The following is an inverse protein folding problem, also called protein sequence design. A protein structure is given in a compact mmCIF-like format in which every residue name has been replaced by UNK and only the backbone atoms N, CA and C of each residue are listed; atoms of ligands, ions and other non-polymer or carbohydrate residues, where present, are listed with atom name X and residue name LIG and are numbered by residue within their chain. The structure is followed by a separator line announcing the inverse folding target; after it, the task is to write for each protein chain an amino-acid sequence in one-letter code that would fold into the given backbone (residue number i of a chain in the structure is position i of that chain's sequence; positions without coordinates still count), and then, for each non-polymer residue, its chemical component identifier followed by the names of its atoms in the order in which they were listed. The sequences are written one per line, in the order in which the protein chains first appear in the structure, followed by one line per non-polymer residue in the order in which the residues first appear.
data_IF_708426891190
#
_entry.id   IF_708426891190
#
_cell.length_a   1.000
_cell.length_b   1.000
_cell.length_c   1.000
_cell.angle_alpha   90.00
_cell.angle_beta   90.00
_cell.angle_gamma   90.00
#
_symmetry.space_group_name_H-M   'P 1'
#
loop_
_entity.id
_entity.type
_entity.pdbx_description
1 polymer ?
#
# COMPACT_ATOMS: atom_id res chain seq x y z
N UNK A 1 -5.71 15.38 -0.32
CA UNK A 1 -4.24 15.09 -0.47
C UNK A 1 -4.15 14.27 0.10
N UNK A 2 -3.60 14.21 1.61
CA UNK A 2 -2.50 13.61 2.66
C UNK A 2 -3.73 12.33 2.51
N UNK A 3 -4.84 12.78 3.07
CA UNK A 3 -5.73 11.34 3.56
C UNK A 3 -6.45 10.82 2.71
N UNK A 4 -6.70 11.17 1.07
CA UNK A 4 -7.25 10.10 0.09
C UNK A 4 -5.56 9.31 0.06
N UNK A 5 -4.39 9.70 -0.53
CA UNK A 5 -3.74 8.84 -0.45
C UNK A 5 -3.38 7.81 0.98
N UNK A 6 -3.36 8.47 2.07
CA UNK A 6 -3.57 7.16 2.64
C UNK A 6 -4.32 6.18 3.01
N UNK A 7 -5.69 6.40 2.46
CA UNK A 7 -6.73 5.64 2.57
C UNK A 7 -6.62 4.60 1.57
N UNK A 8 -5.95 5.29 0.34
CA UNK A 8 -5.38 4.33 -0.82
C UNK A 8 -4.58 3.33 -0.30
N UNK A 9 -3.16 3.32 -0.02
CA UNK A 9 -1.91 2.88 0.91
C UNK A 9 -2.48 2.01 2.13
N UNK A 10 -3.31 2.46 2.66
CA UNK A 10 -3.51 1.84 3.62
C UNK A 10 -3.24 0.04 3.96
N UNK A 11 -4.36 -0.51 2.96
CA UNK A 11 -4.22 -1.76 3.01
C UNK A 11 -2.71 -2.66 2.50
N UNK A 12 -2.10 -2.02 1.54
CA UNK A 12 -0.55 -2.10 1.47
C UNK A 12 0.23 -2.05 2.67
N UNK A 13 0.04 -0.77 3.18
CA UNK A 13 0.98 -0.44 4.77
C UNK A 13 0.53 -1.93 5.49
N UNK A 14 -0.76 -1.67 5.97
CA UNK A 14 -1.03 -2.96 7.05
C UNK A 14 -0.32 -4.27 6.45
N UNK A 15 -0.65 -4.43 5.43
CA UNK A 15 -0.29 -5.97 4.97
C UNK A 15 1.27 -6.18 4.87
N UNK A 16 2.14 -5.12 4.60
CA UNK A 16 3.51 -4.98 4.52
C UNK A 16 4.31 -5.25 6.06
N UNK A 17 3.37 -4.37 7.32
CA UNK A 17 3.71 -4.29 8.75
C UNK A 17 3.70 -5.66 9.19
N UNK A 18 2.24 -6.58 8.91
CA UNK A 18 2.00 -7.68 9.39
C UNK A 18 3.30 -8.69 8.66
N UNK A 19 3.75 -8.27 7.30
CA UNK A 19 4.90 -9.26 7.02
C UNK A 19 6.18 -8.92 7.77
N UNK A 20 6.72 -8.01 7.82
CA UNK A 20 7.72 -7.50 9.12
C UNK A 20 7.53 -7.59 10.56
N UNK A 21 6.44 -7.51 11.35
CA UNK A 21 5.92 -8.27 12.40
C UNK A 21 6.50 -9.85 12.30
N UNK A 22 5.62 -10.90 11.11
CA UNK A 22 5.85 -12.24 11.06
C UNK A 22 7.79 -12.48 10.87
N UNK A 23 8.26 -11.44 10.34
CA UNK A 23 9.77 -11.85 10.10
C UNK A 23 10.39 -11.51 11.45
N UNK A 24 10.24 -10.73 12.58
CA UNK A 24 10.60 -10.08 13.62
C UNK A 24 10.10 -11.48 14.74
N UNK A 25 9.15 -12.21 14.50
CA UNK A 25 8.87 -13.91 15.09
C UNK A 25 9.49 -14.19 14.86
N UNK A 26 9.87 -14.44 13.83
CA UNK A 26 10.58 -15.83 13.02
C UNK A 26 12.46 -15.67 13.11
N UNK A 27 12.82 -14.42 13.55
CA UNK A 27 13.69 -13.83 13.88
C UNK A 27 14.03 -14.17 15.26
N UNK A 28 12.98 -14.22 16.14
CA UNK A 28 12.91 -14.85 17.74
C UNK A 28 13.37 -16.47 17.97
N UNK A 29 12.47 -16.81 16.75
CA UNK A 29 12.09 -18.72 17.11
C UNK A 29 13.61 -19.00 16.81
N UNK A 30 14.27 -18.42 15.26
CA UNK A 30 15.48 -18.89 14.46
C UNK A 30 16.71 -18.46 14.43
N UNK A 31 17.00 -17.87 15.27
CA UNK A 31 18.17 -16.43 15.59
C UNK A 31 19.48 -16.70 14.72
N UNK A 32 19.73 -18.29 14.43
CA UNK A 32 21.01 -18.94 13.13
C UNK A 32 20.14 -18.77 11.37
N UNK A 33 19.11 -18.81 11.44
CA UNK A 33 18.56 -17.73 10.01
C UNK A 33 19.18 -16.77 9.82
N UNK A 34 20.02 -16.93 8.64
CA UNK A 34 20.64 -15.20 7.94
C UNK A 34 19.34 -14.67 7.52
N UNK A 35 18.84 -13.92 8.43
CA UNK A 35 17.18 -13.36 7.78
C UNK A 35 17.74 -12.18 7.15
N UNK A 36 19.01 -11.52 6.58
CA UNK A 36 19.04 -10.78 5.90
C UNK A 36 18.51 -11.34 4.29
N UNK A 37 19.75 -12.92 4.32
CA UNK A 37 19.50 -13.87 2.97
C UNK A 37 18.18 -14.32 3.38
N UNK A 38 17.12 -14.55 3.59
CA UNK A 38 15.78 -14.90 3.61
C UNK A 38 15.10 -13.96 3.64
N UNK A 39 14.81 -13.01 4.68
CA UNK A 39 13.95 -12.14 4.71
C UNK A 39 14.23 -10.83 3.52
N UNK A 40 15.23 -10.56 2.65
CA UNK A 40 15.10 -9.21 1.74
C UNK A 40 14.43 -10.19 0.67
N UNK A 41 14.87 -11.41 0.12
CA UNK A 41 14.15 -11.86 -1.09
C UNK A 41 12.62 -12.51 -0.93
N UNK A 42 11.85 -12.71 0.41
CA UNK A 42 10.94 -13.20 0.69
C UNK A 42 10.09 -11.85 1.56
N UNK A 43 10.25 -11.04 1.50
CA UNK A 43 9.69 -9.29 1.59
C UNK A 43 9.78 -9.10 0.25
N UNK A 44 10.80 -8.67 -0.94
CA UNK A 44 10.80 -8.37 -2.33
C UNK A 44 9.28 -9.48 -2.63
N UNK A 45 9.47 -10.62 -2.75
CA UNK A 45 7.85 -11.43 -3.44
C UNK A 45 6.55 -11.18 -2.75
N UNK A 46 6.57 -11.01 -1.28
CA UNK A 46 5.38 -10.91 -0.35
C UNK A 46 4.89 -9.27 -0.93
N UNK A 47 5.85 -8.39 -1.08
CA UNK A 47 5.45 -6.79 -1.46
C UNK A 47 5.12 -6.51 -3.14
N UNK A 48 6.03 -6.88 -3.86
CA UNK A 48 5.52 -7.95 -5.04
C UNK A 48 3.92 -8.34 -5.58
N UNK A 49 3.66 -9.42 -5.00
CA UNK A 49 2.42 -9.85 -5.04
C UNK A 49 1.04 -8.82 -4.14
N UNK A 50 1.80 -7.96 -2.70
CA UNK A 50 0.88 -7.46 -2.42
C UNK A 50 0.63 -5.96 -3.65
N UNK A 51 1.48 -5.55 -4.32
CA UNK A 51 1.58 -4.53 -5.02
C UNK A 51 0.77 -4.79 -6.30
N UNK A 52 0.21 -5.91 -6.78
CA UNK A 52 0.01 -6.78 -8.06
C UNK A 52 -1.38 -7.20 -7.69
N UNK A 53 -1.63 -7.31 -6.37
CA UNK A 53 -3.26 -7.51 -5.55
C UNK A 53 -3.96 -5.87 -5.70
N UNK A 54 -3.15 -4.95 -5.49
CA UNK A 54 -3.23 -3.48 -4.74
C UNK A 54 -3.64 -3.06 -6.05
N UNK A 55 -3.03 -3.73 -7.15
CA UNK A 55 -3.33 -2.42 -8.99
C UNK A 55 -4.18 -3.23 -9.05
N UNK A 56 -5.67 -3.75 -8.84
CA UNK A 56 -6.71 -4.13 -9.36
C UNK A 56 -7.56 -3.20 -8.73
N UNK A 57 -6.98 -2.49 -7.60
CA UNK A 57 -8.39 -1.65 -6.42
C UNK A 57 -7.75 -0.59 -7.04
N UNK A 58 -6.73 0.28 -7.81
CA UNK A 58 -6.18 1.53 -8.03
C UNK A 58 -6.91 2.02 -9.08
N UNK A 59 -7.71 1.31 -9.69
CA UNK A 59 -7.99 2.33 -11.12
C UNK A 59 -9.52 2.64 -10.31
N UNK A 60 -10.17 1.78 -9.58
CA UNK A 60 -11.40 2.81 -8.53
C UNK A 60 -11.40 3.59 -7.76
N UNK A 61 -9.94 3.41 -7.12
CA UNK A 61 -9.81 5.03 -6.38
C UNK A 61 -9.90 5.89 -7.41
N UNK A 62 -8.85 6.00 -7.93
CA UNK A 62 -8.48 6.68 -9.25
C UNK A 62 -9.22 7.38 -9.72
N UNK A 63 -10.42 6.52 -10.21
CA UNK A 63 -11.73 7.34 -10.72
C UNK A 63 -12.39 8.34 -9.63
N UNK A 64 -12.82 8.17 -8.64
CA UNK A 64 -13.46 8.70 -7.30
C UNK A 64 -12.68 9.61 -7.10
N UNK A 65 -10.96 10.00 -6.72
CA UNK A 65 -10.53 11.37 -7.26
C UNK A 65 -10.66 12.03 -7.84
N UNK A 66 -10.57 11.19 -9.42
CA UNK A 66 -10.29 12.21 -10.55
C UNK A 66 -11.74 13.01 -10.37
N UNK A 67 -12.94 11.90 -10.18
CA UNK A 67 -14.27 12.96 -10.11
C UNK A 67 -14.52 13.66 -9.35
N UNK A 68 -14.46 13.60 -7.83
CA UNK A 68 -14.26 14.46 -6.77
C UNK A 68 -13.47 15.76 -7.53
N UNK A 69 -12.41 16.20 -7.68
CA UNK A 69 -11.30 17.07 -8.63
C UNK A 69 -11.80 17.65 -9.55
N UNK A 70 -12.62 17.01 -9.95
CA UNK A 70 -13.65 17.29 -11.75
C UNK A 70 -14.72 18.67 -11.42
N UNK A 71 -15.25 17.95 -10.08
CA UNK A 71 -16.24 18.82 -9.52
C UNK A 71 -16.08 19.54 -8.52
N UNK A 72 -15.15 20.09 -8.03
CA UNK A 72 -13.93 20.91 -7.43
C UNK A 72 -13.86 22.25 -8.37
N UNK A 73 -13.36 22.09 -9.71
CA UNK A 73 -13.13 22.42 -10.60
C UNK A 73 -14.18 22.88 -11.34
N UNK A 74 -15.26 22.62 -11.47
CA UNK A 74 -16.41 22.43 -11.78
C UNK A 74 -17.18 24.03 -10.97
N UNK A 75 -17.52 23.72 -9.33
CA UNK A 75 -17.66 24.84 -8.75
C UNK A 75 -17.16 25.78 -8.41
N UNK A 76 -15.71 25.70 -9.17
CA UNK A 76 -14.80 27.38 -9.05
C UNK A 76 -14.93 27.93 -10.29
N UNK A 77 -14.92 27.25 -11.64
CA UNK A 77 -15.58 27.68 -12.43
C UNK A 77 -16.92 28.45 -12.84
N UNK A 78 -18.40 28.01 -11.71
CA UNK A 78 -19.53 28.34 -12.37
C UNK A 78 -19.43 29.57 -10.89
N UNK A 79 -18.52 29.72 -10.39
CA UNK A 79 -18.75 30.52 -9.02
C UNK A 79 -18.23 31.86 -9.39
N UNK A 80 -17.32 32.25 -10.69
CA UNK A 80 -16.93 33.09 -11.64
C UNK A 80 -18.09 33.38 -12.77
#
# INVERSE_FOLDING_TARGET
MFSAGLLLILPVIAALLVVNIAFGVMTRAAPQLNIFSIGFPLTLVMGMFIFWVGLADVLSHYQALASEALQWLRELARAR
#
